data_IF_274559068556
#
_entry.id   IF_274559068556
#
_cell.length_a   1.000
_cell.length_b   1.000
_cell.length_c   1.000
_cell.angle_alpha   90.00
_cell.angle_beta   90.00
_cell.angle_gamma   90.00
#
_symmetry.space_group_name_H-M   'P 1'
#
loop_
_entity.id
_entity.type
_entity.pdbx_description
1 polymer ?
#
# COMPACT_ATOMS: atom_id res chain seq x y z
N UNK A 1 -8.91 -5.88 -16.60
CA UNK A 1 -7.98 -4.84 -17.32
C UNK A 1 -6.66 -5.54 -17.31
N UNK A 2 -5.73 -6.02 -17.74
CA UNK A 2 -4.33 -6.51 -17.78
C UNK A 2 -3.98 -5.10 -17.89
N UNK A 3 -2.98 -3.85 -16.73
CA UNK A 3 -1.97 -2.69 -17.41
C UNK A 3 -0.90 -3.67 -17.70
N UNK A 4 -0.37 -3.57 -18.80
CA UNK A 4 1.20 -3.47 -19.41
C UNK A 4 2.54 -3.28 -18.36
N UNK A 5 2.56 -3.63 -16.92
CA UNK A 5 3.60 -3.25 -15.99
C UNK A 5 4.03 -4.60 -15.94
N UNK A 6 5.14 -3.89 -15.19
CA UNK A 6 6.03 -5.36 -14.80
C UNK A 6 6.56 -5.16 -13.28
N UNK A 7 5.85 -5.78 -12.81
CA UNK A 7 6.97 -5.85 -10.84
C UNK A 7 8.07 -6.46 -11.01
N UNK A 8 8.79 -5.61 -10.35
CA UNK A 8 10.53 -6.28 -10.52
C UNK A 8 10.61 -5.66 -9.01
N UNK A 9 10.99 -7.74 -8.20
CA UNK A 9 11.48 -7.13 -6.69
C UNK A 9 12.64 -7.45 -6.64
N UNK A 10 13.38 -6.88 -5.91
CA UNK A 10 15.42 -6.90 -5.21
C UNK A 10 14.88 -7.42 -4.25
N UNK A 11 15.65 -8.71 -4.02
CA UNK A 11 15.23 -9.21 -2.57
C UNK A 11 17.01 -9.72 -2.47
N UNK A 12 17.03 -10.05 -1.47
CA UNK A 12 19.06 -10.74 -0.53
C UNK A 12 18.91 -10.30 0.64
N UNK A 13 19.84 -10.36 1.04
CA UNK A 13 20.65 -10.64 2.45
C UNK A 13 21.20 -8.68 2.86
N UNK A 14 20.89 -8.18 4.27
CA UNK A 14 21.47 -6.73 4.49
C UNK A 14 23.05 -6.47 3.99
N UNK A 15 22.95 -5.36 3.61
CA UNK A 15 23.96 -5.14 2.94
C UNK A 15 24.46 -5.10 1.65
N UNK A 16 23.82 -6.10 0.73
CA UNK A 16 24.33 -6.13 -0.63
C UNK A 16 23.98 -5.47 -1.63
N UNK A 17 23.59 -4.29 -1.40
CA UNK A 17 23.42 -2.95 -2.56
C UNK A 17 22.16 -3.34 -2.56
N UNK A 18 21.08 -4.21 -2.74
CA UNK A 18 20.04 -4.46 -3.08
C UNK A 18 19.43 -2.89 -3.54
N UNK A 19 18.85 -1.96 -2.62
CA UNK A 19 18.61 -0.72 -2.70
C UNK A 19 19.67 0.62 -3.88
N UNK A 20 20.60 0.37 -3.54
CA UNK A 20 21.77 1.28 -5.06
C UNK A 20 21.38 0.02 -6.40
N UNK A 21 20.88 -0.86 -6.21
CA UNK A 21 20.95 -2.00 -7.87
C UNK A 21 19.46 -1.39 -7.73
N UNK A 22 18.59 -1.37 -7.35
CA UNK A 22 17.06 -0.79 -7.61
C UNK A 22 16.76 0.55 -8.25
N UNK A 23 17.78 1.13 -7.24
CA UNK A 23 17.95 2.89 -7.71
C UNK A 23 18.57 2.80 -9.00
N UNK A 24 19.59 2.32 -8.87
CA UNK A 24 20.54 2.26 -11.11
C UNK A 24 19.18 1.42 -11.95
N UNK A 25 18.64 0.70 -11.45
CA UNK A 25 18.05 0.33 -12.55
C UNK A 25 16.86 0.79 -12.83
N UNK A 26 15.97 1.54 -12.12
CA UNK A 26 15.18 2.46 -12.30
C UNK A 26 15.59 3.72 -12.95
N UNK A 27 16.78 4.30 -12.88
CA UNK A 27 17.48 5.23 -13.31
C UNK A 27 18.14 4.99 -15.11
N UNK A 28 18.50 3.29 -15.08
CA UNK A 28 18.41 3.05 -16.40
C UNK A 28 17.07 2.91 -17.70
N UNK A 29 16.13 2.33 -16.82
CA UNK A 29 14.60 2.31 -17.60
C UNK A 29 14.26 3.82 -18.05
N UNK A 30 14.00 4.61 -17.32
CA UNK A 30 13.95 6.30 -17.81
C UNK A 30 14.82 6.61 -18.57
N UNK A 31 15.99 6.58 -18.34
CA UNK A 31 16.78 6.36 -19.85
C UNK A 31 16.87 6.08 -20.77
N UNK A 32 16.03 4.99 -20.77
CA UNK A 32 15.49 4.52 -22.29
C UNK A 32 13.99 4.77 -22.31
N UNK A 33 13.37 6.09 -22.03
CA UNK A 33 12.09 6.08 -21.89
C UNK A 33 11.08 5.60 -21.68
N UNK A 34 11.63 4.17 -20.53
CA UNK A 34 10.77 3.37 -20.18
C UNK A 34 9.97 3.98 -19.03
N UNK A 35 8.12 3.79 -18.85
CA UNK A 35 7.89 4.68 -17.60
C UNK A 35 8.43 3.86 -16.60
N UNK A 36 8.95 3.93 -15.10
CA UNK A 36 9.24 3.66 -14.41
C UNK A 36 8.93 3.61 -13.25
N UNK A 37 8.53 3.31 -11.82
CA UNK A 37 8.26 4.10 -10.60
C UNK A 37 9.14 3.16 -9.50
N UNK A 38 9.87 3.86 -8.73
CA UNK A 38 10.91 3.58 -7.98
C UNK A 38 10.42 3.32 -6.68
N UNK A 39 10.47 2.15 -5.54
CA UNK A 39 9.87 2.19 -3.91
C UNK A 39 10.95 1.78 -3.37
N UNK A 40 11.04 2.50 -2.72
CA UNK A 40 12.12 1.75 -1.09
C UNK A 40 11.43 1.67 -0.12
N UNK A 41 11.68 0.35 0.94
CA UNK A 41 10.72 0.11 1.82
C UNK A 41 10.20 1.14 3.32
N UNK A 42 11.15 2.03 2.88
CA UNK A 42 11.15 3.07 3.71
C UNK A 42 10.10 4.86 3.22
N UNK A 43 9.87 4.62 1.84
CA UNK A 43 9.00 5.67 1.46
C UNK A 43 7.63 5.78 1.61
N UNK A 44 7.34 6.60 1.94
CA UNK A 44 6.09 7.44 2.08
C UNK A 44 5.06 6.40 0.83
N UNK A 45 4.17 6.38 1.48
CA UNK A 45 3.14 5.82 0.13
C UNK A 45 3.87 4.15 -0.28
N UNK A 46 4.61 3.86 0.26
CA UNK A 46 5.39 2.48 -0.94
C UNK A 46 4.04 1.12 -0.88
N UNK A 47 3.76 0.79 -1.29
CA UNK A 47 2.37 -0.17 -1.44
C UNK A 47 2.40 -1.49 -0.37
N UNK A 48 3.60 -1.77 0.21
CA UNK A 48 3.50 -2.44 1.44
C UNK A 48 3.31 -1.62 3.00
N UNK A 49 3.08 -0.40 2.56
CA UNK A 49 2.75 0.65 3.69
C UNK A 49 1.35 -0.21 4.12
N UNK A 50 0.75 -0.34 3.23
CA UNK A 50 -0.62 -0.78 3.57
C UNK A 50 -0.93 -2.23 4.15
N UNK A 51 -0.07 -2.76 4.88
CA UNK A 51 0.11 -4.30 4.96
C UNK A 51 -0.70 -4.60 5.98
N UNK A 52 -1.07 -3.28 6.99
CA UNK A 52 -2.13 -3.17 8.25
C UNK A 52 -3.39 -2.56 8.04
N UNK A 53 -3.88 -2.31 6.67
CA UNK A 53 -5.06 -1.71 6.27
C UNK A 53 -5.63 -2.98 5.81
N UNK A 54 -7.33 -3.32 6.02
CA UNK A 54 -8.28 -3.95 5.86
C UNK A 54 -8.99 -2.83 4.22
N UNK A 55 -8.86 -3.65 2.80
CA UNK A 55 -9.18 -2.63 2.13
C UNK A 55 -10.66 -3.57 1.87
N UNK A 56 -12.07 -2.00 1.70
CA UNK A 56 -13.13 -2.58 1.46
C UNK A 56 -13.47 -1.68 0.26
N UNK A 57 -14.67 -2.32 -0.82
CA UNK A 57 -14.90 -1.43 -2.00
C UNK A 57 -16.33 -0.48 -0.88
N UNK A 58 -16.65 0.41 -1.38
CA UNK A 58 -17.90 1.15 -0.76
C UNK A 58 -19.38 -0.06 -0.38
N UNK A 59 -19.43 -0.89 -0.82
CA UNK A 59 -20.60 -1.91 -0.46
C UNK A 59 -20.38 -2.98 0.03
N UNK A 60 -19.30 -3.59 0.34
CA UNK A 60 -18.29 -4.49 1.05
C UNK A 60 -18.38 -3.49 2.34
N UNK A 61 -18.00 -2.22 2.82
CA UNK A 61 -17.94 -1.61 3.69
C UNK A 61 -19.41 -1.34 4.58
N UNK A 62 -20.39 -1.39 3.65
CA UNK A 62 -21.99 -1.00 4.48
C UNK A 62 -22.60 -2.30 5.02
N UNK A 63 -22.21 -3.36 3.85
CA UNK A 63 -22.22 -4.57 4.84
C UNK A 63 -21.75 -5.00 6.07
N UNK A 64 -20.18 -4.29 6.21
CA UNK A 64 -19.05 -4.79 7.25
C UNK A 64 -20.33 -4.01 8.42
N UNK A 65 -20.60 -2.92 8.38
CA UNK A 65 -21.36 -1.76 9.54
C UNK A 65 -22.91 -2.38 9.94
N UNK A 66 -23.58 -2.94 8.71
CA UNK A 66 -24.89 -3.69 8.71
C UNK A 66 -24.38 -4.86 9.60
N UNK A 67 -23.32 -5.92 9.29
CA UNK A 67 -23.23 -7.37 9.85
C UNK A 67 -22.91 -7.10 11.69
N UNK A 68 -22.24 -5.96 11.99
CA UNK A 68 -21.59 -5.60 13.32
C UNK A 68 -21.96 -4.38 13.73
N UNK A 69 -22.89 -4.16 14.13
CA UNK A 69 -24.12 -2.45 14.63
C UNK A 69 -23.38 -1.89 15.85
N UNK A 70 -23.29 -2.95 16.96
CA UNK A 70 -22.92 -2.58 17.98
C UNK A 70 -21.05 -1.82 17.84
N UNK A 71 -19.83 -2.59 16.65
CA UNK A 71 -19.11 -1.84 16.47
C UNK A 71 -19.15 -1.12 15.22
N UNK A 72 -20.06 -0.61 14.69
CA UNK A 72 -20.12 0.62 13.77
C UNK A 72 -19.39 1.49 14.03
N UNK A 73 -19.87 2.01 14.79
CA UNK A 73 -18.97 3.45 15.32
C UNK A 73 -17.63 3.60 15.59
N UNK A 74 -17.31 2.43 16.28
CA UNK A 74 -15.67 2.27 16.44
C UNK A 74 -15.10 1.98 15.02
N UNK A 75 -15.91 1.06 13.89
CA UNK A 75 -15.07 1.09 12.83
C UNK A 75 -15.31 2.19 11.84
N UNK A 76 -16.57 2.81 12.06
CA UNK A 76 -16.39 4.10 11.41
C UNK A 76 -15.74 5.67 11.74
N UNK A 77 -15.04 5.18 13.06
CA UNK A 77 -14.19 6.19 13.76
C UNK A 77 -12.78 6.44 13.29
N UNK A 78 -12.15 4.95 12.43
CA UNK A 78 -10.99 4.73 11.81
C UNK A 78 -11.30 4.47 10.61
N UNK A 79 -11.87 4.60 10.00
CA UNK A 79 -12.02 4.19 8.19
C UNK A 79 -11.54 5.86 7.98
N UNK A 80 -10.80 5.03 6.75
CA UNK A 80 -10.32 6.12 6.47
C UNK A 80 -11.04 6.18 4.82
N UNK A 81 -11.66 7.41 4.66
CA UNK A 81 -12.03 7.17 3.15
C UNK A 81 -11.41 7.67 2.11
N UNK A 82 -11.51 6.83 0.87
CA UNK A 82 -10.32 6.64 -0.34
C UNK A 82 -10.90 6.89 -1.13
N UNK A 83 -11.77 8.05 -1.62
CA UNK A 83 -12.72 7.79 -2.90
C UNK A 83 -13.85 6.50 -2.94
N UNK A 84 -13.99 6.00 -3.27
CA UNK A 84 -15.08 5.11 -3.40
C UNK A 84 -14.55 4.01 -2.70
N UNK A 85 -13.84 3.79 -1.90
CA UNK A 85 -13.20 2.74 -0.97
C UNK A 85 -12.76 3.42 -0.04
N UNK A 86 -12.86 1.97 1.28
CA UNK A 86 -12.22 2.43 2.58
C UNK A 86 -11.10 1.56 3.27
N UNK A 87 -10.41 1.94 3.75
CA UNK A 87 -9.22 1.15 4.14
C UNK A 87 -9.39 1.22 5.66
N UNK A 88 -9.14 0.45 6.79
CA UNK A 88 -9.26 0.52 7.73
C UNK A 88 -8.20 -0.37 8.87
N UNK A 89 -7.06 0.59 9.54
CA UNK A 89 -5.71 0.51 9.74
C UNK A 89 -6.11 -1.21 10.96
N UNK A 90 -5.43 -1.19 11.30
CA UNK A 90 -5.59 -2.49 12.30
C UNK A 90 -5.03 -1.82 13.63
N UNK A 91 -6.13 -2.10 15.01
CA UNK A 91 -5.27 -1.64 16.26
C UNK A 91 -3.93 -1.53 16.49
N UNK A 92 -3.47 -2.36 16.34
CA UNK A 92 -1.95 -2.89 16.48
C UNK A 92 -0.87 -1.12 15.54
N UNK A 93 -1.54 -1.08 14.96
CA UNK A 93 -0.90 0.77 14.36
C UNK A 93 -0.59 1.66 15.27
N UNK A 94 0.13 1.62 16.40
CA UNK A 94 0.27 3.22 16.78
C UNK A 94 0.16 3.82 16.45
N UNK A 95 0.02 4.93 16.14
CA UNK A 95 0.22 6.10 15.62
C UNK A 95 1.32 6.87 16.33
N UNK A 96 2.65 6.56 15.58
CA UNK A 96 4.01 7.13 15.81
C UNK A 96 3.61 8.53 15.45
N UNK A 97 3.38 9.48 15.54
CA UNK A 97 3.67 11.50 14.93
C UNK A 97 4.72 11.11 14.59
#
# INVERSE_FOLDING_TARGET
MRRNCKLILVEGLCGTGKSTLAERLHGYLVKKDISSRFYNEGAMLHPTSLNWHAFFREVEYKELLERYPNASNEISSRAINNGSNYLIPSPWRHVTN
#
